data_IF_027918148333
#
_entry.id   IF_027918148333
#
_cell.length_a   1.000
_cell.length_b   1.000
_cell.length_c   1.000
_cell.angle_alpha   90.00
_cell.angle_beta   90.00
_cell.angle_gamma   90.00
#
_symmetry.space_group_name_H-M   'P 1'
#
loop_
_entity.id
_entity.type
_entity.pdbx_description
1 polymer ?
#
# COMPACT_ATOMS: atom_id res chain seq x y z
N UNK A 1 -12.56 4.29 8.64
CA UNK A 1 -13.46 3.55 8.91
C UNK A 1 -14.29 3.98 10.23
N UNK A 2 -13.90 4.63 10.88
CA UNK A 2 -14.20 5.29 12.82
C UNK A 2 -15.14 6.89 11.70
N UNK A 3 -14.52 7.34 10.77
CA UNK A 3 -15.42 9.17 10.56
C UNK A 3 -16.67 8.38 9.60
N UNK A 4 -15.94 7.48 8.91
CA UNK A 4 -17.41 6.49 8.06
C UNK A 4 -18.82 5.95 8.61
N UNK A 5 -18.06 5.30 9.96
CA UNK A 5 -19.06 4.87 10.59
C UNK A 5 -20.57 5.98 11.19
N UNK A 6 -19.44 7.06 11.46
CA UNK A 6 -20.38 8.26 12.36
C UNK A 6 -21.03 8.95 10.92
N UNK A 7 -20.54 9.11 9.70
CA UNK A 7 -21.35 9.69 8.93
C UNK A 7 -22.30 8.49 8.99
N UNK A 8 -22.17 7.80 8.88
CA UNK A 8 -23.45 6.73 8.10
C UNK A 8 -24.31 6.70 9.20
N UNK A 9 -24.38 6.09 10.48
CA UNK A 9 -25.01 6.61 11.19
C UNK A 9 -25.81 7.71 11.36
N UNK A 10 -25.66 8.89 11.61
CA UNK A 10 -26.15 10.00 11.97
C UNK A 10 -26.42 10.74 9.99
N UNK A 11 -25.43 10.66 8.94
CA UNK A 11 -26.22 11.85 7.56
C UNK A 11 -26.90 10.25 6.68
N UNK A 12 -26.46 8.93 7.28
CA UNK A 12 -26.77 7.88 6.14
C UNK A 12 -25.39 7.78 4.94
N UNK A 13 -25.53 6.59 3.86
CA UNK A 13 -24.40 6.45 3.16
C UNK A 13 -23.83 7.68 2.24
N UNK A 14 -25.34 8.41 1.55
CA UNK A 14 -24.68 9.25 0.66
C UNK A 14 -24.53 10.84 1.16
N UNK A 15 -24.00 10.35 2.54
CA UNK A 15 -23.15 12.28 3.28
C UNK A 15 -22.23 11.62 3.24
N UNK A 16 -21.51 10.23 3.08
CA UNK A 16 -19.77 9.64 2.58
C UNK A 16 -19.40 10.07 1.43
N UNK A 17 -20.39 9.75 0.23
CA UNK A 17 -19.96 10.39 -1.08
C UNK A 17 -20.09 11.80 -1.14
N UNK A 18 -20.88 12.96 -0.45
CA UNK A 18 -20.50 14.20 -0.54
C UNK A 18 -19.78 14.77 0.44
N UNK A 19 -19.30 14.21 1.45
CA UNK A 19 -17.74 14.49 2.26
C UNK A 19 -16.50 14.06 1.50
N UNK A 20 -16.69 12.97 0.27
CA UNK A 20 -15.23 12.76 -0.03
C UNK A 20 -15.23 13.81 -1.47
N UNK A 21 -16.39 13.53 -1.93
CA UNK A 21 -16.17 15.26 -2.95
C UNK A 21 -16.19 15.99 -2.77
N UNK A 22 -16.49 16.72 -1.68
CA UNK A 22 -15.68 17.88 -1.00
C UNK A 22 -14.78 17.92 -0.68
N UNK A 23 -14.10 17.12 0.18
CA UNK A 23 -12.66 16.42 0.17
C UNK A 23 -11.89 16.78 -0.83
N UNK A 24 -12.58 15.86 -1.99
CA UNK A 24 -11.63 15.96 -3.77
C UNK A 24 -11.80 17.23 -4.02
N UNK A 25 -12.85 18.20 -3.81
CA UNK A 25 -12.73 19.53 -3.88
C UNK A 25 -11.85 20.61 -3.65
N UNK A 26 -11.53 20.80 -2.19
CA UNK A 26 -10.77 21.00 -1.56
C UNK A 26 -9.01 20.64 -2.03
N UNK A 27 -9.11 19.27 -1.98
CA UNK A 27 -7.71 19.08 -2.39
C UNK A 27 -7.44 19.47 -3.77
N UNK A 28 -8.14 19.05 -5.14
CA UNK A 28 -8.19 20.38 -6.34
C UNK A 28 -7.56 21.45 -6.16
N UNK A 29 -8.85 22.64 -5.25
CA UNK A 29 -8.41 23.75 -5.51
C UNK A 29 -7.04 23.93 -4.62
N UNK A 30 -6.80 23.16 -3.96
CA UNK A 30 -5.05 23.13 -3.08
C UNK A 30 -3.94 22.97 -4.30
N UNK A 31 -3.71 22.24 -4.35
CA UNK A 31 -3.50 21.84 -5.80
C UNK A 31 -3.02 22.84 -6.85
N UNK A 32 -4.36 23.40 -7.61
CA UNK A 32 -4.47 24.20 -8.45
C UNK A 32 -3.65 25.76 -7.93
N UNK A 33 -3.48 25.84 -6.43
CA UNK A 33 -3.73 27.43 -5.98
C UNK A 33 -2.05 27.27 -5.77
N UNK A 34 -1.85 25.86 -4.88
CA UNK A 34 -0.48 26.42 -4.52
C UNK A 34 0.87 24.96 -4.78
N UNK A 35 0.58 24.24 -5.84
CA UNK A 35 1.34 23.58 -6.73
C UNK A 35 1.68 24.06 -8.09
N UNK A 36 3.29 24.74 -7.91
CA UNK A 36 3.76 25.66 -9.46
C UNK A 36 4.30 24.03 -10.26
N UNK A 37 4.04 24.76 -11.56
CA UNK A 37 4.78 23.59 -12.85
C UNK A 37 6.32 23.28 -12.14
N UNK A 38 7.03 21.68 -11.98
CA UNK A 38 8.30 21.54 -11.81
C UNK A 38 8.73 21.19 -12.83
N UNK A 39 8.05 20.83 -14.16
CA UNK A 39 8.91 20.45 -15.25
C UNK A 39 9.43 21.24 -15.85
N UNK A 40 10.78 21.57 -16.46
CA UNK A 40 12.00 22.27 -17.05
C UNK A 40 10.73 22.68 -18.60
N UNK A 41 10.45 23.65 -18.43
CA UNK A 41 10.38 24.38 -19.65
C UNK A 41 11.65 23.74 -20.59
N UNK A 42 10.94 23.11 -22.17
CA UNK A 42 11.04 22.75 -23.10
C UNK A 42 11.74 20.71 -22.80
N UNK A 43 11.50 20.37 -22.22
CA UNK A 43 11.15 19.02 -22.35
C UNK A 43 9.61 18.58 -22.65
N UNK A 44 9.68 18.55 -24.17
CA UNK A 44 8.65 18.17 -24.89
C UNK A 44 8.46 16.96 -24.90
N UNK A 45 7.66 15.91 -24.64
CA UNK A 45 6.91 15.12 -24.46
C UNK A 45 6.73 14.34 -25.98
N UNK A 46 7.87 14.68 -26.59
CA UNK A 46 7.88 14.05 -27.85
C UNK A 46 7.91 12.95 -28.02
N UNK A 47 6.90 12.36 -28.26
CA UNK A 47 6.74 10.59 -28.70
C UNK A 47 4.94 10.43 -28.08
N UNK A 48 4.87 9.83 -28.78
CA UNK A 48 3.18 9.92 -28.86
C UNK A 48 3.36 8.42 -28.46
N UNK A 49 1.97 7.79 -27.98
CA UNK A 49 1.82 6.66 -27.86
C UNK A 49 2.49 5.44 -28.10
N UNK A 50 2.96 5.63 -29.04
CA UNK A 50 4.12 4.35 -29.92
C UNK A 50 5.21 4.38 -29.02
N UNK A 51 6.08 6.10 -28.58
CA UNK A 51 6.85 5.94 -27.84
C UNK A 51 6.55 5.95 -26.26
N UNK A 52 5.53 5.95 -25.70
CA UNK A 52 5.08 5.78 -24.32
C UNK A 52 5.34 4.00 -24.19
N UNK A 53 4.63 3.28 -25.10
CA UNK A 53 4.79 1.33 -25.93
C UNK A 53 6.23 1.24 -25.68
N UNK A 54 6.72 1.90 -26.28
CA UNK A 54 8.25 1.23 -26.03
C UNK A 54 9.02 1.57 -24.56
N UNK A 55 8.77 2.64 -24.04
CA UNK A 55 8.93 3.40 -22.73
C UNK A 55 8.75 1.99 -21.92
N UNK A 56 6.91 1.49 -21.58
CA UNK A 56 7.17 0.31 -20.86
C UNK A 56 7.65 -0.54 -21.56
N UNK A 57 7.77 -0.95 -22.62
CA UNK A 57 8.10 -2.40 -23.40
C UNK A 57 9.78 -2.63 -22.74
N UNK A 58 10.51 -1.68 -22.71
CA UNK A 58 12.19 -1.34 -21.84
C UNK A 58 11.48 -1.09 -20.56
N UNK A 59 10.99 -0.89 -19.52
CA UNK A 59 10.79 -1.12 -18.33
C UNK A 59 10.01 -2.49 -17.61
N UNK A 60 9.04 -3.29 -18.74
CA UNK A 60 9.09 -4.35 -18.11
C UNK A 60 9.82 -5.56 -18.95
N UNK A 61 11.14 -5.07 -19.64
CA UNK A 61 12.27 -5.90 -19.61
C UNK A 61 13.28 -5.87 -18.16
N UNK A 62 13.02 -4.95 -17.48
CA UNK A 62 13.89 -4.37 -16.42
C UNK A 62 13.63 -5.35 -15.24
N UNK A 63 14.11 -6.38 -15.51
CA UNK A 63 14.53 -7.53 -14.38
C UNK A 63 14.29 -6.86 -12.62
N UNK A 64 14.84 -5.48 -12.27
CA UNK A 64 15.11 -4.83 -11.45
C UNK A 64 14.31 -3.67 -10.92
N UNK A 65 13.52 -3.51 -12.29
CA UNK A 65 12.27 -2.35 -12.48
C UNK A 65 10.72 -3.50 -11.85
N UNK A 66 10.96 -4.73 -12.28
CA UNK A 66 9.98 -5.46 -12.13
C UNK A 66 9.57 -6.33 -10.74
N UNK A 67 11.38 -6.55 -10.01
CA UNK A 67 11.24 -7.01 -8.79
C UNK A 67 10.92 -6.30 -7.95
N UNK A 68 11.17 -5.13 -8.19
CA UNK A 68 10.73 -3.63 -7.00
C UNK A 68 9.52 -3.57 -7.03
N UNK A 69 8.54 -3.57 -8.45
CA UNK A 69 7.33 -3.06 -8.43
C UNK A 69 6.33 -4.21 -8.26
N UNK A 70 6.87 -5.68 -8.54
CA UNK A 70 6.20 -6.42 -7.73
C UNK A 70 6.03 -6.93 -6.64
N UNK A 71 7.09 -6.77 -5.88
CA UNK A 71 7.43 -6.58 -4.43
C UNK A 71 6.37 -5.68 -4.05
N UNK A 72 6.18 -4.13 -3.74
CA UNK A 72 5.45 -3.36 -3.54
C UNK A 72 3.52 -4.01 -4.19
N UNK A 73 3.17 -4.51 -5.49
CA UNK A 73 2.34 -5.35 -5.83
C UNK A 73 1.56 -6.21 -4.75
N UNK A 74 2.27 -7.01 -4.34
CA UNK A 74 2.14 -8.25 -3.62
C UNK A 74 1.64 -7.41 -2.30
N UNK A 75 2.57 -6.66 -2.01
CA UNK A 75 2.06 -6.15 -0.32
C UNK A 75 0.76 -5.43 -1.00
N UNK A 76 0.65 -4.84 -1.84
CA UNK A 76 -0.08 -4.16 -1.81
C UNK A 76 -1.69 -4.98 -2.14
N UNK A 77 -1.21 -6.25 -2.93
CA UNK A 77 -2.37 -7.84 -2.82
C UNK A 77 -2.82 -7.99 -1.41
N UNK A 78 -2.10 -7.86 -0.45
CA UNK A 78 -2.21 -8.56 1.06
C UNK A 78 -2.53 -7.58 1.71
N UNK A 79 -2.46 -6.24 1.48
CA UNK A 79 -3.44 -4.97 2.43
C UNK A 79 -4.92 -4.96 1.71
N UNK A 80 -5.56 -5.20 0.80
CA UNK A 80 -6.59 -6.08 0.37
C UNK A 80 -7.37 -7.18 0.92
N UNK A 81 -6.50 -8.07 0.45
CA UNK A 81 -6.68 -9.60 1.03
C UNK A 81 -7.29 -9.33 2.14
N UNK A 82 -6.59 -8.85 3.02
CA UNK A 82 -6.75 -8.01 5.01
C UNK A 82 -7.77 -7.40 5.08
N UNK A 83 -8.20 -6.31 3.87
CA UNK A 83 -9.08 -5.47 4.21
C UNK A 83 -10.60 -6.49 3.48
N UNK A 84 -11.00 -7.21 2.89
CA UNK A 84 -11.35 -7.79 1.69
C UNK A 84 -12.45 -8.76 3.14
N UNK A 85 -11.28 -9.46 3.70
CA UNK A 85 -11.41 -11.03 3.99
C UNK A 85 -11.28 -10.75 5.87
N UNK A 86 -11.35 -9.80 6.09
CA UNK A 86 -10.77 -9.64 8.04
C UNK A 86 -11.75 -9.47 8.07
N UNK A 87 -13.57 -8.88 7.96
CA UNK A 87 -14.34 -9.08 8.75
C UNK A 87 -15.07 -10.33 8.64
N UNK A 88 -15.30 -11.13 7.65
CA UNK A 88 -15.65 -12.34 7.30
C UNK A 88 -15.12 -13.87 8.63
N UNK A 89 -13.40 -13.32 8.46
CA UNK A 89 -12.78 -13.95 9.65
C UNK A 89 -13.01 -13.77 10.99
N UNK A 90 -13.21 -12.78 11.27
CA UNK A 90 -13.17 -12.18 12.13
C UNK A 90 -14.60 -11.75 13.26
N UNK A 91 -15.51 -11.27 12.60
CA UNK A 91 -16.61 -11.38 12.71
C UNK A 91 -17.48 -12.91 12.15
N UNK A 92 -17.78 -13.44 11.42
CA UNK A 92 -18.31 -14.79 11.07
C UNK A 92 -17.91 -15.76 11.77
N UNK A 93 -16.15 -16.08 11.45
CA UNK A 93 -15.96 -17.08 12.05
C UNK A 93 -15.10 -17.36 13.25
N UNK A 94 -15.02 -15.86 14.12
CA UNK A 94 -14.88 -16.24 15.44
C UNK A 94 -15.40 -15.33 16.18
N UNK A 95 -16.63 -15.05 15.91
CA UNK A 95 -17.42 -14.23 16.37
C UNK A 95 -17.43 -12.63 17.30
N UNK A 96 -16.13 -12.36 16.84
CA UNK A 96 -16.17 -11.08 17.04
C UNK A 96 -16.68 -9.73 17.07
N UNK A 97 -17.64 -8.96 18.04
CA UNK A 97 -18.22 -8.01 18.19
C UNK A 97 -17.96 -6.69 16.91
N UNK A 98 -18.98 -6.72 16.44
CA UNK A 98 -18.26 -5.39 14.93
C UNK A 98 -17.42 -4.12 15.35
N UNK A 99 -17.91 -4.05 16.96
CA UNK A 99 -17.27 -2.77 17.74
C UNK A 99 -15.69 -3.14 18.11
N UNK A 100 -15.32 -4.44 18.70
CA UNK A 100 -14.24 -4.65 18.98
C UNK A 100 -13.60 -4.86 17.50
N UNK A 101 -14.11 -5.01 16.40
CA UNK A 101 -13.24 -5.45 15.07
C UNK A 101 -12.78 -3.93 14.91
N UNK A 102 -13.46 -2.96 15.16
CA UNK A 102 -12.67 -1.48 14.69
C UNK A 102 -11.76 -1.57 15.42
N UNK A 103 -11.28 -1.76 16.77
CA UNK A 103 -10.08 -1.89 17.19
C UNK A 103 -9.10 -2.47 16.87
N UNK A 104 -9.06 -3.91 16.38
CA UNK A 104 -8.36 -4.89 16.02
C UNK A 104 -7.93 -3.88 14.36
N UNK A 105 -8.99 -3.51 13.79
CA UNK A 105 -8.82 -2.67 12.39
C UNK A 105 -7.66 -1.78 12.83
N UNK A 106 -8.25 -1.15 13.60
CA UNK A 106 -7.21 0.28 13.75
C UNK A 106 -6.22 0.15 14.49
N UNK A 107 -6.14 -1.24 15.43
CA UNK A 107 -4.57 -1.77 15.76
C UNK A 107 -3.59 -1.90 14.83
N UNK A 108 -4.17 -2.76 13.37
CA UNK A 108 -3.07 -2.93 12.09
C UNK A 108 -2.91 -1.84 11.88
N UNK A 109 -3.97 -0.76 11.59
CA UNK A 109 -3.25 0.33 11.08
C UNK A 109 -2.74 1.05 11.39
N UNK A 110 -2.65 1.21 13.02
CA UNK A 110 -1.58 1.99 14.13
C UNK A 110 0.30 0.64 13.35
N UNK A 111 0.14 -0.10 13.60
CA UNK A 111 1.11 -0.96 13.42
C UNK A 111 1.71 -0.62 11.87
N UNK A 112 0.89 -0.51 10.46
CA UNK A 112 1.67 0.28 9.58
C UNK A 112 1.85 1.47 9.65
N UNK A 113 1.28 2.18 10.12
CA UNK A 113 1.85 4.02 10.55
C UNK A 113 2.90 3.54 11.09
N UNK A 114 3.21 3.21 12.56
CA UNK A 114 4.28 3.12 12.92
C UNK A 114 5.66 2.48 12.22
N UNK A 115 4.94 1.59 11.50
CA UNK A 115 6.63 0.86 10.89
C UNK A 115 6.71 1.56 9.50
N UNK A 116 5.75 2.20 8.73
CA UNK A 116 6.09 3.35 7.95
C UNK A 116 6.82 4.38 8.48
N UNK A 117 6.67 4.60 9.55
CA UNK A 117 7.55 6.47 10.07
C UNK A 117 8.92 5.71 10.67
N UNK A 118 8.90 4.42 11.39
CA UNK A 118 10.14 3.67 11.75
C UNK A 118 11.06 3.84 10.33
N UNK A 119 10.47 3.65 9.50
CA UNK A 119 11.03 3.42 7.96
C UNK A 119 12.01 4.83 7.72
N UNK A 120 11.79 5.74 8.09
CA UNK A 120 12.08 7.09 8.04
C UNK A 120 13.27 7.02 8.61
N UNK A 121 13.58 6.66 9.56
CA UNK A 121 14.22 6.54 11.11
C UNK A 121 15.26 5.91 10.36
N UNK A 122 15.11 4.54 9.83
CA UNK A 122 16.31 3.56 9.22
C UNK A 122 16.66 3.98 8.21
N UNK A 123 15.83 4.82 7.36
CA UNK A 123 16.87 5.65 5.96
C UNK A 123 18.01 6.45 6.43
N UNK A 124 18.44 6.95 7.49
CA UNK A 124 19.12 7.65 7.97
C UNK A 124 20.35 6.63 8.01
N UNK A 125 19.73 5.24 8.21
CA UNK A 125 21.11 4.60 8.47
C UNK A 125 21.20 3.13 7.79
N UNK A 126 20.73 3.27 6.57
CA UNK A 126 20.39 1.83 6.04
C UNK A 126 19.89 2.32 4.64
N UNK A 127 20.11 1.41 3.30
CA UNK A 127 19.59 1.64 2.23
C UNK A 127 18.37 1.33 1.78
N UNK A 128 17.51 1.83 1.20
CA UNK A 128 16.05 1.63 0.85
C UNK A 128 16.27 -0.21 0.37
N UNK A 129 17.20 -0.85 -0.06
CA UNK A 129 16.93 -1.79 -1.08
C UNK A 129 17.67 -2.96 0.42
N UNK A 130 18.01 -2.64 1.34
CA UNK A 130 18.72 -3.46 2.35
C UNK A 130 17.73 -3.22 3.56
N UNK A 131 16.34 -2.34 3.73
CA UNK A 131 15.54 -2.52 4.29
C UNK A 131 14.73 -3.32 3.60
N UNK A 132 14.30 -2.86 2.34
CA UNK A 132 13.33 -3.71 1.42
C UNK A 132 13.38 -5.25 1.61
N UNK A 133 15.08 -5.92 1.56
CA UNK A 133 15.34 -6.78 1.27
C UNK A 133 14.76 -7.66 2.75
N UNK A 134 15.24 -7.00 3.82
CA UNK A 134 14.66 -7.88 5.56
C UNK A 134 13.08 -7.42 5.56
N UNK A 135 12.74 -6.52 5.41
CA UNK A 135 11.16 -6.45 5.15
C UNK A 135 10.13 -7.40 4.43
N UNK A 136 11.19 -8.09 2.82
CA UNK A 136 10.22 -9.00 2.11
C UNK A 136 10.16 -10.22 3.12
N UNK A 137 11.67 -10.65 3.79
CA UNK A 137 11.66 -11.66 4.59
C UNK A 137 10.95 -11.59 5.38
N UNK A 138 10.67 -10.89 6.20
CA UNK A 138 9.61 -11.03 7.46
C UNK A 138 8.19 -10.99 6.98
N UNK A 139 8.10 -10.33 6.03
CA UNK A 139 6.69 -11.07 5.01
C UNK A 139 6.30 -12.10 4.94
N UNK A 140 6.93 -12.26 4.21
CA UNK A 140 7.29 -14.35 3.86
C UNK A 140 7.27 -15.05 5.15
N UNK A 141 7.77 -14.88 6.09
CA UNK A 141 8.23 -15.42 7.31
C UNK A 141 6.93 -15.75 7.98
N UNK A 142 6.15 -14.57 8.05
CA UNK A 142 5.11 -13.96 8.53
C UNK A 142 3.58 -14.42 7.48
N UNK A 143 3.81 -14.55 6.97
CA UNK A 143 3.05 -15.23 5.90
C UNK A 143 2.75 -16.74 6.29
N UNK A 144 4.09 -17.29 6.27
CA UNK A 144 3.98 -18.68 6.22
C UNK A 144 3.09 -19.19 7.88
N UNK A 145 3.60 -18.10 8.99
CA UNK A 145 3.29 -18.25 10.33
C UNK A 145 1.48 -18.64 9.97
N UNK A 146 0.98 -17.33 9.28
CA UNK A 146 -0.41 -17.07 9.20
C UNK A 146 -0.96 -18.64 8.76
N UNK A 147 -0.62 -18.96 7.61
CA UNK A 147 -0.70 -20.26 6.58
C UNK A 147 -0.76 -21.52 7.83
N UNK A 148 0.43 -21.45 8.75
CA UNK A 148 0.79 -22.59 9.71
C UNK A 148 -0.43 -22.71 10.63
N UNK A 149 -0.69 -21.45 11.16
CA UNK A 149 -2.24 -21.00 12.15
C UNK A 149 -3.43 -21.72 11.54
N UNK A 150 -3.92 -21.24 10.33
CA UNK A 150 -4.89 -21.21 9.71
C UNK A 150 -4.90 -22.90 9.50
N UNK A 151 -3.77 -23.77 8.94
CA UNK A 151 -3.79 -25.01 8.24
C UNK A 151 -3.74 -25.63 9.58
N UNK A 152 -2.95 -25.77 10.77
CA UNK A 152 -2.86 -26.57 11.92
C UNK A 152 -4.14 -26.24 12.85
N UNK A 153 -5.20 -25.22 12.74
CA UNK A 153 -6.71 -24.70 13.03
C UNK A 153 -6.25 -24.51 14.94
N UNK A 154 -4.75 -24.10 15.37
CA UNK A 154 -3.95 -23.68 16.53
C UNK A 154 -4.56 -22.54 17.04
N UNK A 155 -4.53 -22.80 18.51
CA UNK A 155 -4.76 -21.37 19.00
C UNK A 155 -5.32 -20.31 18.84
N UNK A 156 -6.74 -20.72 18.17
CA UNK A 156 -7.55 -19.99 17.33
C UNK A 156 -7.42 -18.01 17.30
N UNK A 157 -8.41 -17.60 17.44
CA UNK A 157 -8.41 -15.29 17.05
C UNK A 157 -6.40 -15.08 17.87
N UNK A 158 -6.14 -15.48 19.13
CA UNK A 158 -5.03 -15.02 19.55
C UNK A 158 -3.93 -15.33 18.74
N UNK A 159 -3.84 -16.67 18.08
CA UNK A 159 -2.53 -17.32 17.57
C UNK A 159 -2.11 -16.40 15.77
N UNK A 160 -3.69 -16.28 15.69
CA UNK A 160 -3.84 -15.34 14.37
C UNK A 160 -3.32 -13.93 14.18
N UNK A 161 -3.99 -13.62 15.34
CA UNK A 161 -3.74 -11.70 15.39
C UNK A 161 -2.00 -11.88 15.20
N UNK A 162 -1.66 -12.25 16.27
CA UNK A 162 0.16 -12.06 16.34
C UNK A 162 1.07 -11.99 14.89
N UNK A 163 0.60 -12.90 13.97
CA UNK A 163 1.19 -12.90 12.86
C UNK A 163 0.99 -12.00 11.73
N UNK A 164 -0.45 -11.55 12.34
CA UNK A 164 -1.02 -10.56 11.23
C UNK A 164 -0.75 -9.25 11.37
N UNK A 165 -0.51 -8.79 12.68
CA UNK A 165 -0.19 -7.55 12.73
C UNK A 165 1.23 -7.58 12.30
N UNK A 166 2.15 -8.41 12.80
CA UNK A 166 3.36 -8.30 11.99
C UNK A 166 3.93 -8.36 10.58
N UNK A 167 3.01 -9.04 9.94
CA UNK A 167 2.65 -8.33 8.60
C UNK A 167 2.35 -7.99 8.09
N UNK A 168 1.45 -7.12 8.41
CA UNK A 168 0.41 -5.82 8.12
C UNK A 168 1.84 -4.72 8.37
N UNK A 169 2.41 -4.83 9.69
CA UNK A 169 3.30 -4.05 9.84
C UNK A 169 4.42 -3.93 9.49
N UNK A 170 4.80 -5.03 8.91
CA UNK A 170 6.06 -5.51 7.85
C UNK A 170 5.69 -4.43 6.23
N UNK A 171 5.05 -4.73 6.22
CA UNK A 171 4.28 -4.03 5.08
C UNK A 171 4.31 -2.26 4.76
N UNK A 172 4.53 -1.71 5.91
CA UNK A 172 4.86 -0.50 5.81
C UNK A 172 6.42 -0.03 5.78
N UNK A 173 7.12 -0.52 5.71
CA UNK A 173 8.45 -0.59 4.91
C UNK A 173 8.54 -1.22 3.54
N UNK A 174 7.70 -2.32 3.42
CA UNK A 174 8.24 -2.53 1.52
C UNK A 174 7.19 -1.49 0.83
N UNK A 175 6.22 -0.84 0.62
CA UNK A 175 5.70 -0.31 -0.21
C UNK A 175 6.85 1.35 -0.31
N UNK A 176 6.86 2.46 0.78
CA UNK A 176 7.71 3.07 0.18
C UNK A 176 9.39 2.69 -0.20
N UNK A 177 9.50 1.62 0.13
CA UNK A 177 11.25 1.26 -0.10
C UNK A 177 11.05 0.49 -1.95
N UNK A 178 10.17 -0.12 -1.89
CA UNK A 178 9.48 -0.64 -3.65
C UNK A 178 9.71 0.17 -4.34
N UNK A 179 8.75 1.40 -4.03
CA UNK A 179 8.70 2.56 -5.04
C UNK A 179 10.06 2.96 -5.42
N UNK A 180 10.46 3.47 -4.07
CA UNK A 180 12.41 4.30 -4.07
C UNK A 180 13.11 3.56 -5.11
N UNK A 181 12.94 2.42 -5.17
CA UNK A 181 14.09 1.85 -5.55
C UNK A 181 13.52 1.00 -7.30
N UNK A 182 12.42 0.65 -7.49
CA UNK A 182 11.91 1.05 -8.49
C UNK A 182 11.92 2.18 -9.35
N UNK A 183 11.84 3.50 -8.75
CA UNK A 183 11.90 4.65 -9.41
C UNK A 183 13.20 5.38 -9.50
N UNK A 184 14.59 4.83 -8.92
CA UNK A 184 16.02 5.35 -8.55
C UNK A 184 16.82 5.57 -9.72
N UNK A 185 16.51 4.73 -10.81
CA UNK A 185 17.20 4.72 -12.01
C UNK A 185 16.42 5.09 -13.46
N UNK A 186 15.23 5.70 -13.15
CA UNK A 186 14.38 6.16 -14.43
C UNK A 186 14.24 7.63 -14.74
N UNK A 187 14.82 8.57 -13.75
CA UNK A 187 15.45 9.41 -14.32
C UNK A 187 14.42 10.20 -15.18
N UNK A 188 14.24 10.35 -16.34
CA UNK A 188 13.67 11.51 -17.21
C UNK A 188 12.64 10.50 -18.06
N UNK A 189 12.08 9.36 -17.04
CA UNK A 189 10.92 8.10 -17.94
C UNK A 189 10.35 8.38 -16.49
N UNK A 190 10.53 8.62 -15.05
CA UNK A 190 9.68 8.93 -13.90
C UNK A 190 8.38 8.56 -13.94
N UNK A 191 7.78 9.49 -14.91
CA UNK A 191 6.47 9.70 -14.66
C UNK A 191 5.47 8.53 -15.23
N UNK A 192 6.70 7.75 -16.33
CA UNK A 192 6.15 6.53 -16.83
C UNK A 192 6.24 5.18 -16.33
N UNK A 193 7.49 5.19 -15.23
CA UNK A 193 7.92 3.96 -14.86
C UNK A 193 6.47 4.26 -13.62
N UNK A 194 6.45 5.53 -12.91
CA UNK A 194 5.31 5.49 -11.56
C UNK A 194 3.89 5.61 -12.25
N UNK A 195 3.21 5.59 -13.64
CA UNK A 195 2.04 5.27 -14.39
C UNK A 195 2.03 3.97 -14.28
N UNK A 196 3.19 2.92 -14.82
CA UNK A 196 3.44 1.87 -14.91
C UNK A 196 3.09 0.57 -13.51
N UNK A 197 4.57 1.47 -12.70
CA UNK A 197 4.02 0.97 -11.34
C UNK A 197 2.49 0.83 -10.84
N UNK A 198 2.01 1.78 -10.59
CA UNK A 198 0.39 1.69 -10.22
C UNK A 198 -0.29 0.76 -10.95
N UNK A 199 -0.18 0.74 -12.21
CA UNK A 199 -1.06 -0.44 -12.96
C UNK A 199 -0.39 -1.69 -12.31
N UNK A 200 0.43 -1.47 -12.11
CA UNK A 200 0.97 -3.38 -11.85
C UNK A 200 0.47 -3.60 -10.82
N UNK A 201 0.66 -2.51 -9.38
CA UNK A 201 0.35 -3.51 -8.15
C UNK A 201 -1.12 -2.96 -8.23
N UNK A 202 -2.00 -3.20 -9.06
CA UNK A 202 -3.47 -2.94 -9.08
C UNK A 202 -3.43 -4.18 -9.56
N UNK A 203 -2.51 -4.46 -10.81
CA UNK A 203 -3.19 -6.27 -11.64
C UNK A 203 -2.75 -6.81 -10.87
N UNK A 204 -2.27 -6.75 -9.13
CA UNK A 204 -1.77 -7.99 -9.18
C UNK A 204 -2.93 -8.51 -7.43
#
# INVERSE_FOLDING_TARGET
>A
PFAGGWILALAGWRAIFIALALFGLACLLAVWRYLPETRPTGTTAGGGIGAALRVYGALLRDRSFLGYTLSGGFAQAGIFAYITGSPHVFIELHGVPAQAYGWLFGLNALGLIVSSQLNRRLLLRHTAAAILRRANRATVLLGLALLAVVASDWGGLPALLAPLFGYLASLGFTAPNAMANALAHQGTRAGSASALIGTLQFAV
#
